data_IF_329488375782
#
_entry.id   IF_329488375782
#
_cell.length_a   1.000
_cell.length_b   1.000
_cell.length_c   1.000
_cell.angle_alpha   90.00
_cell.angle_beta   90.00
_cell.angle_gamma   90.00
#
_symmetry.space_group_name_H-M   'P 1'
#
loop_
_entity.id
_entity.type
_entity.pdbx_description
1 polymer ?
#
# COMPACT_ATOMS: atom_id res chain seq x y z
N UNK A 1 -36.88 -17.26 27.00
CA UNK A 1 -35.51 -17.75 26.01
C UNK A 1 -35.40 -17.49 25.33
N UNK A 2 -34.77 -16.52 24.83
CA UNK A 2 -34.38 -15.61 23.20
C UNK A 2 -33.36 -16.44 22.84
N UNK A 3 -33.00 -16.86 21.90
CA UNK A 3 -31.94 -17.80 21.28
C UNK A 3 -31.56 -16.10 20.75
N UNK A 4 -30.39 -15.76 20.78
CA UNK A 4 -29.56 -14.50 19.96
C UNK A 4 -28.76 -15.16 18.82
N UNK A 5 -29.44 -14.53 17.57
CA UNK A 5 -29.39 -14.48 16.01
C UNK A 5 -27.39 -13.95 16.36
N UNK A 6 -26.71 -15.01 16.49
CA UNK A 6 -24.66 -14.48 16.10
C UNK A 6 -24.79 -13.52 14.57
N UNK A 7 -24.95 -12.67 14.69
CA UNK A 7 -24.37 -11.66 13.67
C UNK A 7 -23.00 -12.21 12.98
N UNK A 8 -22.98 -12.85 11.91
CA UNK A 8 -22.04 -13.20 11.19
C UNK A 8 -21.52 -12.27 10.23
N UNK A 9 -20.16 -11.81 10.99
CA UNK A 9 -19.14 -11.61 9.74
C UNK A 9 -18.47 -11.99 8.74
N UNK A 10 -19.55 -11.24 7.57
CA UNK A 10 -19.09 -11.60 6.17
C UNK A 10 -17.86 -10.58 5.31
N UNK A 11 -17.02 -11.58 5.08
CA UNK A 11 -15.55 -10.73 4.53
C UNK A 11 -15.02 -10.54 3.23
N UNK A 12 -15.21 -8.98 2.65
CA UNK A 12 -14.44 -9.21 1.56
C UNK A 12 -13.33 -10.07 0.90
N UNK A 13 -14.07 -10.38 -0.17
CA UNK A 13 -12.80 -11.22 -1.00
C UNK A 13 -12.07 -11.07 -2.18
N UNK A 14 -10.83 -11.70 -2.80
CA UNK A 14 -10.43 -11.13 -4.26
C UNK A 14 -9.75 -12.32 -4.61
N UNK A 15 -9.56 -12.71 -5.51
CA UNK A 15 -8.97 -13.57 -6.79
C UNK A 15 -9.69 -14.93 -7.01
N UNK A 16 -10.22 -15.20 -8.59
CA UNK A 16 -10.67 -16.66 -8.52
C UNK A 16 -9.86 -17.52 -9.18
N UNK A 17 -10.82 -18.67 -9.71
CA UNK A 17 -10.08 -20.13 -9.66
C UNK A 17 -9.89 -20.37 -11.72
N UNK A 18 -9.27 -21.94 -11.65
CA UNK A 18 -9.37 -22.54 -13.17
C UNK A 18 -9.21 -23.41 -12.86
N UNK A 19 -10.29 -24.21 -13.87
CA UNK A 19 -10.24 -26.16 -14.02
C UNK A 19 -9.58 -26.51 -15.41
N UNK A 20 -8.09 -27.04 -15.51
CA UNK A 20 -7.46 -27.59 -15.97
C UNK A 20 -7.30 -27.81 -17.88
N UNK A 21 -6.55 -27.34 -18.14
CA UNK A 21 -6.09 -28.58 -19.10
C UNK A 21 -4.56 -28.10 -19.64
N UNK A 22 -3.51 -28.97 -19.42
CA UNK A 22 -2.29 -29.22 -20.38
C UNK A 22 -2.72 -28.88 -21.76
N UNK A 23 -1.46 -28.25 -22.45
CA UNK A 23 -0.31 -28.66 -23.01
C UNK A 23 0.69 -27.73 -23.73
N UNK A 24 2.10 -27.81 -23.69
CA UNK A 24 3.11 -27.60 -24.84
C UNK A 24 3.31 -25.68 -25.39
N UNK A 25 4.01 -25.49 -24.86
CA UNK A 25 4.45 -23.90 -25.42
C UNK A 25 6.02 -23.44 -25.14
N UNK A 26 6.79 -24.07 -24.35
CA UNK A 26 7.94 -23.88 -24.00
C UNK A 26 9.38 -24.11 -24.72
N UNK A 27 9.17 -25.01 -25.77
CA UNK A 27 10.11 -25.30 -26.84
C UNK A 27 9.84 -24.30 -28.03
N UNK A 28 10.31 -23.64 -28.34
CA UNK A 28 10.27 -22.40 -29.80
C UNK A 28 10.06 -20.88 -29.18
N UNK A 29 11.09 -20.20 -28.52
CA UNK A 29 11.06 -19.19 -28.93
C UNK A 29 12.83 -18.27 -28.44
N UNK A 30 13.87 -19.01 -28.26
CA UNK A 30 15.16 -18.66 -28.52
C UNK A 30 15.26 -18.39 -30.39
N UNK A 31 15.52 -17.59 -30.62
CA UNK A 31 15.97 -17.10 -32.02
C UNK A 31 14.62 -16.67 -32.74
N UNK A 32 14.51 -15.51 -32.99
CA UNK A 32 14.13 -14.20 -34.08
C UNK A 32 14.64 -13.26 -33.87
N UNK A 33 15.26 -12.64 -35.07
CA UNK A 33 16.36 -11.11 -34.94
C UNK A 33 15.12 -10.58 -35.26
N UNK A 34 15.33 -9.08 -35.22
CA UNK A 34 14.09 -8.18 -35.46
C UNK A 34 14.12 -8.06 -37.14
N UNK A 35 13.03 -8.33 -37.32
CA UNK A 35 12.07 -8.38 -38.54
C UNK A 35 11.03 -7.14 -38.44
N UNK A 36 10.53 -6.37 -39.54
CA UNK A 36 9.74 -5.33 -39.56
C UNK A 36 8.91 -6.31 -40.27
N UNK A 37 7.85 -7.09 -39.85
CA UNK A 37 6.52 -7.70 -40.28
C UNK A 37 5.30 -7.71 -39.96
N UNK A 38 4.21 -7.31 -40.73
CA UNK A 38 2.65 -6.65 -40.41
C UNK A 38 2.41 -8.07 -40.17
N UNK A 39 1.05 -7.84 -39.14
CA UNK A 39 -0.41 -8.35 -38.57
C UNK A 39 -1.54 -7.87 -39.16
N UNK A 40 -2.39 -8.69 -40.07
CA UNK A 40 -3.43 -7.71 -40.09
C UNK A 40 -4.76 -8.85 -39.39
N UNK A 41 -5.62 -7.97 -38.69
CA UNK A 41 -6.75 -9.01 -38.39
C UNK A 41 -7.69 -8.30 -38.67
N UNK A 42 -8.88 -8.96 -39.58
CA UNK A 42 -10.12 -8.77 -39.50
C UNK A 42 -10.27 -7.30 -40.80
N UNK A 43 -9.42 -6.96 -41.32
CA UNK A 43 -9.20 -5.92 -42.34
C UNK A 43 -9.22 -4.89 -41.73
N UNK A 44 -8.72 -4.56 -40.96
CA UNK A 44 -7.95 -3.07 -40.09
C UNK A 44 -6.64 -2.99 -39.54
N UNK A 45 -5.84 -2.47 -39.91
CA UNK A 45 -4.22 -2.14 -39.60
C UNK A 45 -4.37 -1.67 -37.98
N UNK A 46 -3.56 -2.53 -37.38
CA UNK A 46 -3.48 -2.15 -35.38
C UNK A 46 -2.08 -1.65 -35.12
N UNK A 47 -1.34 -0.52 -35.37
CA UNK A 47 -0.32 -0.64 -34.46
C UNK A 47 -0.31 -0.39 -33.26
N UNK A 48 0.27 -1.98 -32.13
CA UNK A 48 -0.08 -1.86 -30.86
C UNK A 48 1.74 -1.30 -30.53
N UNK A 49 2.28 -0.55 -30.28
CA UNK A 49 3.35 -0.18 -29.59
C UNK A 49 2.76 0.69 -28.38
N UNK A 50 2.38 -0.08 -27.25
CA UNK A 50 2.06 0.25 -26.08
C UNK A 50 3.48 0.43 -25.05
N UNK A 51 4.14 1.73 -25.49
CA UNK A 51 5.42 2.08 -25.07
C UNK A 51 6.00 1.98 -23.85
N UNK A 52 7.33 1.23 -23.98
CA UNK A 52 8.20 0.63 -22.55
C UNK A 52 9.05 -0.64 -23.21
N UNK A 53 10.34 -0.71 -22.72
CA UNK A 53 11.34 -1.90 -22.63
C UNK A 53 10.78 -3.04 -21.54
N UNK A 54 9.81 -2.79 -20.85
CA UNK A 54 9.31 -3.44 -19.70
C UNK A 54 9.01 -4.72 -19.90
N UNK A 55 8.56 -5.64 -18.73
CA UNK A 55 8.33 -6.54 -18.70
C UNK A 55 6.58 -6.49 -18.81
N UNK A 56 5.96 -7.21 -19.67
CA UNK A 56 4.39 -7.18 -20.18
C UNK A 56 3.91 -8.37 -18.85
N UNK A 57 4.03 -8.80 -17.82
CA UNK A 57 3.69 -9.77 -16.99
C UNK A 57 4.10 -9.70 -15.77
N UNK A 58 3.85 -9.16 -14.61
CA UNK A 58 3.91 -9.60 -13.20
C UNK A 58 3.95 -11.18 -12.60
N UNK A 59 4.02 -11.91 -13.44
CA UNK A 59 3.84 -12.88 -12.96
C UNK A 59 5.49 -13.68 -12.98
N UNK A 60 5.77 -14.09 -11.70
CA UNK A 60 7.36 -14.76 -10.87
C UNK A 60 7.79 -13.49 -10.01
N UNK A 61 7.30 -12.30 -10.36
CA UNK A 61 8.30 -11.16 -9.12
C UNK A 61 7.23 -10.08 -8.50
N UNK A 62 5.62 -10.11 -9.09
CA UNK A 62 4.81 -8.83 -8.86
C UNK A 62 4.17 -9.26 -7.60
N UNK A 63 4.01 -10.48 -6.80
CA UNK A 63 3.10 -10.95 -6.12
C UNK A 63 3.41 -10.01 -4.24
N UNK A 64 4.11 -9.54 -4.10
CA UNK A 64 4.37 -8.32 -3.40
C UNK A 64 3.69 -7.36 -3.29
N UNK A 65 3.87 -7.23 -4.40
CA UNK A 65 2.90 -5.69 -4.93
C UNK A 65 1.64 -6.07 -5.09
N UNK A 66 1.36 -6.62 -5.59
CA UNK A 66 -0.42 -7.33 -5.89
C UNK A 66 -0.99 -7.54 -4.05
N UNK A 67 -0.13 -8.36 -3.00
CA UNK A 67 -0.47 -8.27 -1.56
C UNK A 67 -0.69 -6.73 -1.09
N UNK A 68 0.24 -5.70 -1.88
CA UNK A 68 0.29 -4.12 -1.58
C UNK A 68 -1.41 -3.91 -1.99
N UNK A 69 -1.55 -3.68 -2.90
CA UNK A 69 -2.22 -3.70 -3.83
C UNK A 69 -4.31 -4.34 -2.84
N UNK A 70 -4.19 -5.35 -2.73
CA UNK A 70 -4.73 -6.05 -2.10
C UNK A 70 -4.84 -4.92 -0.52
N UNK A 71 -4.21 -4.82 -0.20
CA UNK A 71 -3.87 -4.18 1.26
C UNK A 71 -4.46 -2.60 1.35
N UNK A 72 -4.38 -2.08 0.36
CA UNK A 72 -4.36 -0.36 0.09
C UNK A 72 -6.09 -0.44 -0.48
N UNK A 73 -6.18 -1.87 -1.19
CA UNK A 73 -7.73 -1.49 -1.67
C UNK A 73 -8.78 -1.62 -0.54
N UNK A 74 -8.52 -2.72 0.04
CA UNK A 74 -9.57 -2.90 1.75
C UNK A 74 -9.69 -1.44 2.08
N UNK A 75 -8.64 -0.81 2.35
CA UNK A 75 -8.40 0.83 2.76
C UNK A 75 -9.26 1.34 2.54
N UNK A 76 -9.26 1.41 1.17
CA UNK A 76 -10.31 2.49 0.38
C UNK A 76 -11.78 2.17 0.31
N UNK A 77 -11.85 0.56 0.53
CA UNK A 77 -13.05 0.13 0.88
C UNK A 77 -13.72 0.74 2.10
N UNK A 78 -13.23 0.63 2.57
CA UNK A 78 -13.05 1.02 4.09
C UNK A 78 -13.63 2.81 4.40
N UNK A 79 -12.57 3.33 3.96
CA UNK A 79 -13.29 5.19 3.55
C UNK A 79 -14.37 5.11 3.20
N UNK A 80 -14.48 4.82 1.91
CA UNK A 80 -15.46 5.09 0.59
C UNK A 80 -17.19 4.14 0.96
N UNK A 81 -16.97 3.11 1.18
CA UNK A 81 -18.00 1.92 1.53
C UNK A 81 -18.35 1.94 2.85
N UNK A 82 -17.49 1.41 3.26
CA UNK A 82 -17.10 1.01 4.75
C UNK A 82 -17.39 -0.02 5.00
N UNK A 83 -16.67 -0.78 6.42
CA UNK A 83 -16.56 -2.18 6.72
C UNK A 83 -17.31 -3.23 6.34
N UNK A 84 -18.98 -2.58 6.33
CA UNK A 84 -19.84 -3.45 6.46
C UNK A 84 -20.30 -4.04 5.05
N UNK A 85 -19.90 -2.56 3.89
CA UNK A 85 -20.31 -2.94 2.56
C UNK A 85 -19.70 -4.62 2.21
N UNK A 86 -20.29 -4.97 1.34
CA UNK A 86 -20.25 -6.09 0.64
C UNK A 86 -20.53 -6.15 -0.91
N UNK A 87 -19.52 -6.82 -1.83
CA UNK A 87 -20.05 -7.02 -3.50
C UNK A 87 -20.66 -8.80 -3.00
N UNK A 88 -21.88 -8.41 -4.43
CA UNK A 88 -22.68 -9.21 -4.83
C UNK A 88 -22.66 -9.02 -6.34
N UNK A 89 -22.51 -10.46 -7.21
CA UNK A 89 -22.54 -10.35 -8.58
C UNK A 89 -23.74 -10.34 -9.29
N UNK A 90 -24.98 -9.94 -8.60
CA UNK A 90 -26.39 -9.56 -9.36
C UNK A 90 -26.61 -8.25 -8.79
N UNK A 91 -25.80 -7.56 -8.17
CA UNK A 91 -26.76 -6.54 -7.34
C UNK A 91 -25.66 -5.20 -8.25
N UNK A 92 -26.14 -3.95 -8.46
CA UNK A 92 -25.62 -2.87 -9.12
C UNK A 92 -24.38 -2.40 -8.26
N UNK A 93 -23.57 -2.17 -8.25
CA UNK A 93 -22.78 -1.42 -7.38
C UNK A 93 -22.40 -0.05 -7.15
N UNK A 94 -22.00 0.73 -6.37
CA UNK A 94 -21.76 2.32 -6.01
C UNK A 94 -20.84 2.45 -6.91
N UNK A 95 -20.95 3.68 -7.54
CA UNK A 95 -20.08 4.39 -8.57
C UNK A 95 -18.65 4.28 -7.64
N UNK A 96 -18.64 4.57 -6.45
CA UNK A 96 -17.50 4.60 -5.95
C UNK A 96 -16.25 3.23 -5.99
N UNK A 97 -17.21 2.02 -5.58
CA UNK A 97 -16.38 1.06 -6.09
C UNK A 97 -15.92 0.53 -7.49
N UNK A 98 -16.13 1.10 -8.45
CA UNK A 98 -16.11 1.15 -10.04
C UNK A 98 -14.64 2.01 -10.00
N UNK A 99 -14.46 3.05 -9.07
CA UNK A 99 -13.70 3.96 -9.15
C UNK A 99 -12.63 3.23 -8.40
N UNK A 100 -12.54 2.85 -7.37
CA UNK A 100 -11.46 2.40 -6.09
C UNK A 100 -11.33 1.18 -7.18
N UNK A 101 -11.59 0.26 -7.74
CA UNK A 101 -11.28 -0.31 -8.81
C UNK A 101 -10.30 -0.28 -9.97
N UNK A 102 -10.72 0.70 -10.48
CA UNK A 102 -10.07 1.61 -11.38
C UNK A 102 -8.57 2.24 -10.92
N UNK A 103 -8.32 2.54 -9.91
CA UNK A 103 -7.17 2.76 -9.39
C UNK A 103 -6.01 1.79 -9.38
N UNK A 104 -6.68 0.47 -9.50
CA UNK A 104 -5.44 -0.71 -9.36
C UNK A 104 -5.73 -1.59 -10.84
N UNK A 105 -6.35 -1.18 -11.75
CA UNK A 105 -6.13 -1.77 -13.40
C UNK A 105 -4.75 -1.57 -13.41
N UNK A 106 -4.14 -2.39 -14.64
CA UNK A 106 -2.69 -2.57 -14.99
C UNK A 106 -2.56 -1.89 -15.71
N UNK A 107 -3.06 -0.45 -15.64
CA UNK A 107 -2.56 0.71 -16.92
C UNK A 107 -1.82 1.62 -16.28
N UNK A 108 -0.93 2.56 -17.01
CA UNK A 108 0.14 3.27 -16.81
C UNK A 108 0.03 4.83 -16.05
N UNK A 109 -1.74 4.82 -16.27
CA UNK A 109 -2.78 6.01 -15.71
C UNK A 109 -3.23 5.60 -14.42
N UNK A 110 -3.32 4.65 -14.10
CA UNK A 110 -4.06 4.07 -12.78
C UNK A 110 -3.31 4.17 -11.44
N UNK A 111 -2.85 5.16 -10.48
CA UNK A 111 -2.35 5.02 -9.67
C UNK A 111 -1.93 4.86 -8.79
N UNK A 112 -2.48 3.11 -8.82
CA UNK A 112 -1.89 1.93 -7.72
C UNK A 112 -1.94 0.79 -8.69
N UNK A 113 -1.65 0.94 -9.94
CA UNK A 113 -1.43 -0.15 -10.78
C UNK A 113 -0.17 -1.00 -10.71
N UNK A 114 0.55 -1.98 -11.34
CA UNK A 114 1.62 -2.30 -11.23
C UNK A 114 2.55 -1.96 -11.87
N UNK A 115 2.34 -0.75 -12.81
CA UNK A 115 3.23 -0.28 -13.38
C UNK A 115 3.79 1.16 -12.66
N UNK A 116 3.09 1.66 -11.80
CA UNK A 116 3.29 3.15 -10.77
C UNK A 116 3.88 2.43 -9.76
N UNK A 117 3.16 1.06 -8.88
CA UNK A 117 4.22 0.39 -8.30
C UNK A 117 5.79 -0.18 -8.53
N UNK A 118 6.07 -0.43 -9.38
CA UNK A 118 7.53 -0.48 -9.85
C UNK A 118 7.88 0.53 -9.89
N UNK A 119 7.49 1.34 -11.01
CA UNK A 119 8.15 2.23 -11.36
C UNK A 119 8.82 3.26 -10.02
N UNK A 120 7.61 3.76 -9.06
CA UNK A 120 8.40 4.27 -7.64
C UNK A 120 8.94 3.41 -6.84
N UNK A 121 9.27 2.14 -7.05
CA UNK A 121 10.22 1.04 -6.26
C UNK A 121 11.54 1.32 -7.16
N UNK A 122 11.78 1.29 -8.00
CA UNK A 122 12.81 2.36 -8.69
C UNK A 122 13.73 3.13 -7.80
N UNK A 123 12.58 4.10 -7.51
CA UNK A 123 13.55 5.30 -6.02
C UNK A 123 13.07 4.23 -4.70
N UNK A 124 13.59 3.34 -4.63
CA UNK A 124 13.34 2.59 -3.12
C UNK A 124 14.57 1.49 -4.00
N UNK A 125 15.67 1.89 -4.73
CA UNK A 125 16.90 0.69 -5.36
C UNK A 125 16.26 -0.67 -5.64
N UNK A 126 15.18 -0.62 -6.37
CA UNK A 126 14.53 -2.03 -6.73
C UNK A 126 14.16 -2.30 -8.12
N UNK A 127 15.01 -2.74 -9.23
CA UNK A 127 14.88 -2.77 -10.36
C UNK A 127 13.55 -3.06 -10.83
N UNK A 128 13.05 -2.66 -12.16
CA UNK A 128 11.73 -3.10 -12.72
C UNK A 128 11.50 -4.78 -13.02
N UNK A 129 10.70 -5.71 -12.12
CA UNK A 129 11.07 -7.14 -12.21
C UNK A 129 11.33 -7.58 -10.64
N UNK A 130 12.28 -7.11 -9.88
CA UNK A 130 12.78 -7.60 -8.66
C UNK A 130 11.55 -8.00 -7.90
N UNK A 131 11.91 -8.88 -6.73
CA UNK A 131 10.71 -8.96 -5.26
C UNK A 131 10.48 -8.38 -4.72
N UNK A 132 9.78 -7.61 -4.21
CA UNK A 132 9.85 -6.54 -3.00
C UNK A 132 9.82 -7.34 -1.48
N UNK A 133 10.11 -6.72 -0.43
CA UNK A 133 9.64 -7.19 0.76
C UNK A 133 8.77 -6.08 1.39
N UNK A 134 7.98 -6.04 2.28
CA UNK A 134 7.22 -5.93 3.34
C UNK A 134 6.91 -4.35 3.39
N UNK A 135 8.31 -3.60 3.65
CA UNK A 135 8.53 -2.60 4.01
C UNK A 135 8.25 -2.02 2.71
N UNK A 136 9.08 -2.31 1.73
CA UNK A 136 9.26 -1.51 0.42
C UNK A 136 8.03 -1.17 -0.08
N UNK A 137 7.34 -2.24 -0.45
CA UNK A 137 5.76 -2.18 -0.79
C UNK A 137 5.11 -0.80 0.09
N UNK A 138 5.28 -1.48 1.61
CA UNK A 138 5.02 -0.25 2.26
C UNK A 138 5.80 1.79 1.78
N UNK A 139 6.29 1.42 1.57
CA UNK A 139 7.00 2.96 1.12
C UNK A 139 6.64 3.41 -0.24
N UNK A 140 6.47 2.50 -0.96
CA UNK A 140 5.86 2.62 -2.57
C UNK A 140 4.61 2.79 -2.33
N UNK A 141 3.81 2.60 -1.71
CA UNK A 141 2.22 2.86 -1.63
C UNK A 141 2.60 4.18 -0.85
N UNK A 142 3.15 4.92 0.07
CA UNK A 142 3.12 6.04 0.97
C UNK A 142 3.74 7.07 -0.28
N UNK A 143 4.63 7.06 -1.06
CA UNK A 143 4.75 7.84 -2.10
C UNK A 143 3.81 7.67 -3.18
N UNK A 144 3.21 6.36 -3.47
CA UNK A 144 1.95 7.29 -4.40
C UNK A 144 0.53 7.66 -4.09
N UNK A 145 0.41 7.46 -3.16
CA UNK A 145 -0.74 8.08 -2.02
C UNK A 145 -0.74 9.46 -2.17
N UNK A 146 0.53 10.20 -2.31
CA UNK A 146 0.92 11.67 -2.49
C UNK A 146 -0.40 12.06 -3.42
N UNK A 147 -0.02 11.85 -4.91
CA UNK A 147 -0.40 11.58 -5.92
C UNK A 147 -1.90 11.67 -5.88
N UNK A 148 -2.67 10.90 -4.61
CA UNK A 148 -4.11 10.77 -5.01
C UNK A 148 -5.32 12.08 -4.45
N UNK A 149 -5.48 12.55 -4.96
CA UNK A 149 -6.38 13.19 -4.40
C UNK A 149 -7.64 13.35 -3.56
N UNK A 150 -8.30 12.16 -4.30
CA UNK A 150 -8.98 11.90 -3.78
C UNK A 150 -9.85 11.18 -3.05
N UNK A 151 -8.54 10.09 -2.52
CA UNK A 151 -8.23 9.96 -1.36
C UNK A 151 -7.65 10.87 -0.29
N UNK A 152 -6.82 11.21 -0.52
CA UNK A 152 -6.32 11.64 0.11
C UNK A 152 -5.56 11.42 1.56
N UNK A 153 -5.05 10.26 1.55
CA UNK A 153 -4.74 9.33 2.40
C UNK A 153 -3.41 10.35 3.08
N UNK A 154 -3.59 9.44 4.84
CA UNK A 154 -2.08 9.77 5.26
C UNK A 154 -1.61 8.68 5.44
N UNK A 155 -0.63 8.14 4.55
CA UNK A 155 0.34 6.92 5.16
C UNK A 155 1.48 7.05 5.70
N UNK A 156 1.44 6.23 7.27
CA UNK A 156 2.46 6.21 7.71
C UNK A 156 2.87 4.47 7.60
N UNK A 157 4.18 4.83 7.80
CA UNK A 157 4.85 3.22 7.91
C UNK A 157 5.60 3.43 8.85
N UNK A 158 5.51 3.12 10.31
CA UNK A 158 6.44 3.12 11.38
C UNK A 158 7.77 2.44 10.98
N UNK A 159 8.73 2.91 11.67
CA UNK A 159 10.55 2.62 11.81
C UNK A 159 10.72 1.67 12.97
N UNK A 160 12.18 0.98 13.12
CA UNK A 160 12.12 0.34 14.76
C UNK A 160 11.62 -0.30 15.35
N UNK A 161 10.47 -0.67 14.71
CA UNK A 161 9.18 -1.36 15.19
C UNK A 161 8.37 -0.32 16.06
N UNK A 162 8.18 1.03 16.16
CA UNK A 162 7.64 2.21 17.14
C UNK A 162 7.08 2.77 16.45
N UNK A 163 5.88 2.95 16.83
CA UNK A 163 4.49 3.91 16.31
C UNK A 163 5.06 4.87 17.30
N UNK A 164 4.93 6.32 16.75
CA UNK A 164 4.95 7.63 17.24
C UNK A 164 3.15 8.49 16.91
N UNK A 165 2.54 8.37 18.20
CA UNK A 165 1.55 9.04 18.43
C UNK A 165 1.63 10.21 17.62
N UNK A 166 2.51 11.27 18.46
CA UNK A 166 2.77 12.87 17.78
C UNK A 166 3.27 12.93 16.37
N UNK A 167 3.82 12.13 15.48
CA UNK A 167 4.33 12.19 14.25
C UNK A 167 2.53 12.28 12.40
N UNK A 168 2.03 10.95 13.97
CA UNK A 168 1.05 10.67 13.13
C UNK A 168 0.04 11.69 13.29
N UNK A 169 -0.31 12.28 14.88
CA UNK A 169 -1.24 13.68 14.56
C UNK A 169 -0.99 14.55 13.87
N UNK A 170 0.43 14.69 13.74
CA UNK A 170 1.17 16.01 12.83
C UNK A 170 0.79 15.95 11.54
N UNK A 171 0.80 14.50 10.83
CA UNK A 171 0.67 13.63 9.54
C UNK A 171 -0.99 13.58 9.09
N UNK A 172 -1.66 13.58 10.14
CA UNK A 172 -3.07 13.50 9.97
C UNK A 172 -3.88 14.65 9.94
N UNK A 173 -3.60 15.59 11.23
CA UNK A 173 -4.18 16.89 10.96
C UNK A 173 -3.71 18.10 9.72
N UNK A 174 -4.49 18.54 9.29
CA UNK A 174 -4.62 19.56 8.54
C UNK A 174 -5.01 21.34 8.75
N UNK A 175 -3.86 21.84 8.78
CA UNK A 175 -4.31 22.91 9.37
C UNK A 175 -5.06 23.49 8.16
N UNK A 176 -5.65 24.93 8.34
CA UNK A 176 -7.05 25.33 7.28
C UNK A 176 -6.09 26.26 6.45
N UNK A 177 -6.01 26.66 5.33
CA UNK A 177 -5.11 27.23 4.47
C UNK A 177 -5.95 29.18 5.18
N UNK A 178 -6.37 29.67 5.60
CA UNK A 178 -7.44 30.52 5.44
C UNK A 178 -6.87 31.56 7.07
N UNK A 179 -5.49 31.30 6.91
CA UNK A 179 -5.22 32.76 7.94
C UNK A 179 -3.66 33.20 7.28
N UNK A 180 -3.31 33.51 6.10
CA UNK A 180 -2.40 33.87 5.42
C UNK A 180 -2.57 35.20 4.47
N UNK A 181 -3.98 35.21 4.22
CA UNK A 181 -4.46 36.48 3.85
C UNK A 181 -5.61 37.55 4.33
N UNK A 182 -4.88 38.00 5.33
CA UNK A 182 -5.51 39.41 6.14
C UNK A 182 -4.52 40.48 5.71
N UNK A 183 -4.99 41.17 4.85
CA UNK A 183 -4.28 42.33 4.56
C UNK A 183 -4.04 42.81 5.92
N UNK A 184 -3.11 43.94 5.77
CA UNK A 184 -2.87 44.70 6.32
C UNK A 184 -3.46 45.83 6.93
N UNK A 185 -4.23 46.28 8.05
CA UNK A 185 -4.67 47.63 8.33
C UNK A 185 -4.20 47.53 10.05
N UNK A 186 -3.56 48.99 9.86
CA UNK A 186 -3.05 49.71 11.08
C UNK A 186 -3.62 49.38 12.87
N UNK A 187 -3.18 49.23 13.81
CA UNK A 187 -3.41 49.13 15.39
C UNK A 187 -3.97 50.37 15.62
N UNK A 188 -5.72 50.49 16.26
CA UNK A 188 -5.75 51.43 17.08
C UNK A 188 -6.24 50.76 18.64
N UNK A 189 -5.57 51.36 19.35
CA UNK A 189 -6.10 51.15 21.21
C UNK A 189 -6.64 49.56 22.05
N UNK A 190 -5.74 49.13 22.52
CA UNK A 190 -5.66 48.60 24.01
C UNK A 190 -7.78 48.67 24.51
N UNK A 191 -7.50 47.43 24.90
CA UNK A 191 -7.87 46.83 26.15
C UNK A 191 -7.86 45.62 26.47
N UNK A 192 -6.86 45.76 27.44
CA UNK A 192 -6.92 44.40 28.59
C UNK A 192 -7.91 43.62 29.37
N UNK A 193 -8.00 42.39 29.11
CA UNK A 193 -8.75 41.38 30.43
C UNK A 193 -8.00 40.10 29.80
N UNK A 194 -7.72 39.79 31.18
CA UNK A 194 -7.50 38.18 31.04
C UNK A 194 -8.22 36.97 30.52
N UNK A 195 -8.03 36.20 30.36
CA UNK A 195 -8.23 34.45 30.42
C UNK A 195 -7.40 34.09 29.43
N UNK A 196 -6.54 33.02 30.01
CA UNK A 196 -5.76 32.04 29.68
C UNK A 196 -6.90 31.02 29.24
N UNK A 197 -6.83 30.32 27.93
CA UNK A 197 -6.94 29.46 27.23
C UNK A 197 -6.05 28.84 26.37
N UNK A 198 -5.15 28.04 26.68
CA UNK A 198 -4.24 27.37 25.89
C UNK A 198 -4.79 27.08 24.71
N UNK A 199 -4.54 27.43 23.48
CA UNK A 199 -5.05 27.21 22.19
C UNK A 199 -4.37 26.29 21.42
N UNK A 200 -5.40 25.22 22.06
CA UNK A 200 -5.38 24.01 21.49
C UNK A 200 -5.39 23.92 19.86
N UNK A 201 -4.80 24.11 18.88
CA UNK A 201 -4.96 24.36 17.77
C UNK A 201 -5.71 23.16 17.56
N UNK A 202 -6.96 23.57 17.37
CA UNK A 202 -7.90 22.12 17.07
C UNK A 202 -7.71 22.02 15.34
N UNK A 203 -7.22 20.87 15.23
CA UNK A 203 -7.26 20.52 13.59
C UNK A 203 -9.03 20.19 13.41
N UNK A 204 -9.17 20.82 12.26
CA UNK A 204 -10.79 21.06 12.07
C UNK A 204 -10.68 19.71 11.17
N UNK A 205 -9.73 19.45 10.39
CA UNK A 205 -9.96 17.80 9.32
C UNK A 205 -8.65 17.14 9.94
N UNK A 206 -9.27 15.10 9.79
CA UNK A 206 -8.52 14.71 10.18
C UNK A 206 -8.34 13.88 8.55
N UNK A 207 -7.07 13.53 7.71
CA UNK A 207 -6.73 12.94 6.58
C UNK A 207 -6.75 11.37 7.18
N UNK A 208 -7.73 10.25 6.52
CA UNK A 208 -8.01 8.76 6.62
C UNK A 208 -6.60 8.42 6.62
N UNK A 209 -6.19 7.44 7.60
CA UNK A 209 -4.90 7.32 8.55
C UNK A 209 -5.01 5.35 7.54
N UNK A 210 -4.09 5.30 6.74
CA UNK A 210 -3.14 4.50 6.39
C UNK A 210 -2.20 3.63 7.43
N UNK A 211 -1.73 2.90 8.50
CA UNK A 211 -0.97 2.77 9.56
C UNK A 211 -0.36 1.67 8.73
N UNK A 212 1.23 1.57 8.84
CA UNK A 212 1.54 0.13 8.46
C UNK A 212 3.02 -0.17 8.81
N UNK A 213 2.94 -1.28 9.58
CA UNK A 213 4.09 -1.63 10.31
C UNK A 213 4.66 -2.29 10.22
N UNK A 214 5.87 -2.35 9.63
CA UNK A 214 6.99 -3.24 9.02
C UNK A 214 7.08 -4.17 10.07
N UNK A 215 7.66 -5.39 10.40
CA UNK A 215 7.71 -6.31 11.19
C UNK A 215 8.89 -7.38 10.77
N UNK A 216 10.02 -7.63 11.62
CA UNK A 216 10.79 -9.06 11.84
C UNK A 216 10.86 -9.64 12.98
N UNK A 217 9.64 -10.94 12.67
CA UNK A 217 9.31 -11.50 14.17
C UNK A 217 9.85 -13.13 14.57
N UNK A 218 11.42 -12.96 13.72
CA UNK A 218 12.29 -14.13 14.09
C UNK A 218 13.14 -13.73 13.28
N UNK A 219 14.38 -15.30 13.07
CA UNK A 219 15.59 -15.12 12.31
C UNK A 219 15.02 -15.79 10.96
N UNK A 220 14.60 -17.36 10.79
CA UNK A 220 14.25 -18.04 10.05
C UNK A 220 12.21 -18.29 10.23
N UNK A 221 11.87 -18.44 11.00
CA UNK A 221 10.50 -18.48 11.41
C UNK A 221 10.00 -17.81 12.32
N UNK A 222 8.89 -17.41 12.52
CA UNK A 222 7.78 -16.49 13.56
C UNK A 222 8.38 -17.06 14.81
N UNK A 223 9.15 -16.21 16.07
CA UNK A 223 8.73 -16.81 17.57
C UNK A 223 8.10 -16.83 17.85
N UNK A 224 7.08 -18.09 18.49
CA UNK A 224 5.89 -18.12 19.07
C UNK A 224 5.03 -17.44 20.04
N UNK A 225 6.31 -16.67 20.94
CA UNK A 225 6.12 -15.80 21.44
C UNK A 225 4.87 -14.34 21.30
N UNK A 226 5.59 -14.03 19.61
CA UNK A 226 4.21 -13.38 19.16
C UNK A 226 3.21 -13.81 18.56
N UNK A 227 2.71 -15.07 18.62
CA UNK A 227 1.91 -15.44 17.53
C UNK A 227 0.74 -15.12 18.56
N UNK A 228 0.43 -15.15 19.77
CA UNK A 228 -1.25 -14.62 20.27
C UNK A 228 -1.06 -12.83 20.42
N UNK A 229 -0.49 -11.93 19.80
CA UNK A 229 0.13 -10.90 20.04
C UNK A 229 -0.15 -10.80 18.63
N UNK A 230 0.02 -11.21 17.67
CA UNK A 230 -0.09 -11.20 16.26
C UNK A 230 -1.28 -11.65 15.83
N UNK A 231 -2.27 -12.49 16.65
CA UNK A 231 -3.52 -13.00 16.32
C UNK A 231 -4.69 -11.66 17.01
N UNK A 232 -4.22 -10.85 17.90
CA UNK A 232 -5.19 -10.04 18.68
C UNK A 232 -4.98 -8.73 17.52
N UNK A 233 -4.09 -8.82 16.57
CA UNK A 233 -4.37 -7.42 15.47
C UNK A 233 -4.93 -7.58 14.42
N UNK A 234 -5.53 -8.82 14.06
CA UNK A 234 -6.44 -9.20 13.33
C UNK A 234 -8.32 -9.07 13.86
N UNK A 235 -8.18 -9.19 15.53
CA UNK A 235 -9.25 -9.12 16.07
C UNK A 235 -9.80 -7.01 16.02
N UNK A 236 -9.13 -6.12 15.80
CA UNK A 236 -8.79 -5.34 15.96
C UNK A 236 -10.19 -4.54 14.96
N UNK A 237 -10.68 -3.36 15.01
CA UNK A 237 -12.04 -3.16 14.33
C UNK A 237 -11.10 -2.42 12.83
N UNK A 238 -9.99 -1.31 13.00
CA UNK A 238 -9.14 -1.39 12.29
C UNK A 238 -8.24 -2.02 11.42
N UNK A 239 -8.38 -3.06 11.49
CA UNK A 239 -7.30 -4.52 11.00
C UNK A 239 -7.45 -4.14 9.29
N UNK A 240 -6.42 -4.14 8.73
CA UNK A 240 -6.64 -4.50 7.33
C UNK A 240 -5.96 -5.69 7.18
N UNK A 241 -5.29 -6.49 8.31
CA UNK A 241 -4.54 -7.78 8.47
C UNK A 241 -3.04 -7.60 7.95
N UNK A 242 -2.16 -8.61 7.48
CA UNK A 242 -0.99 -8.36 7.50
C UNK A 242 -0.47 -8.76 5.90
N UNK A 243 1.08 -7.95 5.60
CA UNK A 243 1.67 -8.41 4.23
C UNK A 243 2.25 -9.41 4.88
N UNK A 244 2.90 -10.29 4.12
CA UNK A 244 4.07 -11.51 4.60
C UNK A 244 4.40 -12.69 3.56
N UNK A 245 5.24 -13.10 3.81
CA UNK A 245 5.66 -14.83 2.75
C UNK A 245 6.83 -14.38 2.32
N UNK A 246 7.14 -15.74 1.54
CA UNK A 246 8.94 -15.74 1.18
C UNK A 246 9.06 -14.96 -0.48
N UNK A 247 10.40 -14.39 -0.63
CA UNK A 247 10.21 -14.14 -1.98
C UNK A 247 9.63 -15.03 -2.77
N UNK A 248 9.16 -14.47 -3.82
CA UNK A 248 8.23 -15.06 -4.91
C UNK A 248 6.87 -15.61 -4.17
N UNK A 249 6.87 -15.48 -3.01
CA UNK A 249 5.74 -16.47 -2.23
C UNK A 249 5.10 -15.59 -1.02
N UNK A 250 4.61 -14.35 -1.35
CA UNK A 250 3.79 -13.27 -0.90
C UNK A 250 2.24 -13.86 -1.23
N UNK A 251 1.81 -13.10 0.39
CA UNK A 251 0.26 -13.09 0.88
C UNK A 251 -0.61 -12.41 1.34
N UNK A 252 -1.61 -12.16 1.19
CA UNK A 252 -2.31 -11.00 2.01
C UNK A 252 -2.78 -12.16 3.44
N UNK A 253 -2.62 -11.69 4.00
CA UNK A 253 -3.30 -12.45 5.44
C UNK A 253 -4.53 -11.63 6.25
N UNK A 254 -5.89 -11.71 5.88
CA UNK A 254 -6.97 -11.39 6.19
C UNK A 254 -7.55 -11.87 7.55
N UNK A 255 -6.98 -12.74 8.25
CA UNK A 255 -7.67 -13.23 9.71
C UNK A 255 -7.14 -14.27 9.59
N UNK A 256 -7.20 -15.40 11.01
CA UNK A 256 -6.99 -16.41 11.35
C UNK A 256 -8.38 -17.66 12.23
N UNK A 257 -8.38 -18.78 12.02
CA UNK A 257 -9.10 -19.60 12.80
C UNK A 257 -7.88 -20.66 13.43
N UNK A 258 -7.97 -20.42 14.54
CA UNK A 258 -7.31 -21.47 15.79
C UNK A 258 -5.83 -21.16 15.60
N UNK A 259 -5.02 -21.95 15.33
CA UNK A 259 -3.77 -21.37 14.88
C UNK A 259 -2.96 -21.83 12.90
N UNK A 260 -4.36 -21.02 11.97
CA UNK A 260 -4.11 -21.65 11.08
C UNK A 260 -4.36 -19.70 10.38
N UNK A 261 -3.95 -19.27 9.74
CA UNK A 261 -3.90 -18.03 9.12
C UNK A 261 -4.96 -18.05 8.14
N UNK A 262 -5.41 -17.27 7.29
CA UNK A 262 -6.52 -16.88 6.40
C UNK A 262 -5.94 -15.72 5.77
N UNK A 263 -5.56 -16.27 3.58
CA UNK A 263 -5.23 -15.06 3.22
C UNK A 263 -5.57 -15.56 1.74
N UNK A 264 -5.38 -14.31 0.96
CA UNK A 264 -5.57 -14.14 -0.57
C UNK A 264 -4.50 -14.50 -1.07
N UNK A 265 -3.96 -15.09 -2.29
CA UNK A 265 -2.99 -15.59 -2.84
C UNK A 265 -2.97 -15.27 -4.11
N UNK A 266 -1.77 -14.62 -5.00
CA UNK A 266 -1.63 -13.72 -5.66
C UNK A 266 -1.03 -14.67 -6.52
N UNK A 267 -0.89 -15.58 -6.97
CA UNK A 267 -0.14 -16.53 -7.73
C UNK A 267 -0.55 -17.38 -8.66
N UNK A 268 -1.48 -16.70 -9.21
CA UNK A 268 -2.48 -16.56 -10.42
C UNK A 268 -2.88 -15.86 -11.40
N UNK A 269 -1.89 -16.54 -12.67
CA UNK A 269 -1.80 -15.20 -13.68
C UNK A 269 -3.16 -14.97 -14.54
N UNK A 270 -4.13 -13.80 -14.73
CA UNK A 270 -5.09 -13.73 -15.29
C UNK A 270 -5.07 -12.57 -16.39
N UNK A 271 -5.96 -12.70 -17.38
CA UNK A 271 -5.86 -11.58 -18.28
C UNK A 271 -5.99 -10.59 -18.00
N UNK A 272 -5.34 -8.94 -18.57
CA UNK A 272 -5.93 -8.10 -18.30
C UNK A 272 -7.36 -7.70 -18.68
N UNK A 273 -7.60 -6.84 -17.85
CA UNK A 273 -8.94 -6.36 -18.41
C UNK A 273 -8.84 -4.97 -18.08
N UNK A 274 -9.62 -4.70 -19.34
CA UNK A 274 -9.72 -3.02 -19.37
C UNK A 274 -11.08 -2.58 -19.32
N UNK A 275 -11.02 -1.43 -19.68
CA UNK A 275 -12.23 -0.66 -19.34
C UNK A 275 -13.58 -0.76 -20.61
N UNK A 276 -14.86 -1.09 -20.20
CA UNK A 276 -15.37 -1.22 -20.92
C UNK A 276 -16.05 -0.22 -21.48
N UNK A 277 -17.00 0.24 -23.29
CA UNK A 277 -16.87 1.55 -23.88
C UNK A 277 -18.05 2.11 -22.47
N UNK A 278 -19.00 1.82 -21.84
CA UNK A 278 -19.62 2.49 -20.78
C UNK A 278 -18.62 3.01 -19.55
N UNK A 279 -17.25 2.89 -19.53
CA UNK A 279 -16.22 3.50 -18.59
C UNK A 279 -16.46 2.51 -17.12
N UNK A 280 -17.29 1.56 -17.53
CA UNK A 280 -16.87 0.28 -16.27
C UNK A 280 -16.31 -0.66 -16.56
N UNK A 281 -15.54 -1.50 -15.69
CA UNK A 281 -14.97 -2.58 -15.41
C UNK A 281 -15.61 -4.01 -14.97
N UNK A 282 -15.37 -4.87 -15.80
CA UNK A 282 -15.84 -6.55 -15.42
C UNK A 282 -15.00 -6.84 -14.54
N UNK A 283 -15.32 -6.99 -13.42
CA UNK A 283 -14.96 -6.94 -11.96
C UNK A 283 -14.78 -8.32 -11.43
N UNK A 284 -15.48 -9.53 -12.45
CA UNK A 284 -15.79 -10.61 -11.66
C UNK A 284 -14.27 -11.13 -10.81
N UNK A 285 -12.94 -11.21 -12.03
CA UNK A 285 -11.96 -11.47 -11.62
C UNK A 285 -11.44 -11.18 -11.00
N UNK A 286 -11.49 -10.04 -10.29
CA UNK A 286 -11.61 -9.06 -8.98
C UNK A 286 -11.92 -9.92 -7.63
N UNK A 287 -12.69 -10.48 -7.68
CA UNK A 287 -13.31 -11.45 -6.46
C UNK A 287 -13.09 -13.15 -6.58
N UNK A 288 -12.47 -13.20 -5.29
CA UNK A 288 -12.04 -15.11 -4.72
C UNK A 288 -13.18 -15.62 -4.90
N UNK A 289 -13.97 -16.29 -5.48
CA UNK A 289 -15.00 -17.33 -5.24
C UNK A 289 -14.44 -18.81 -4.96
N UNK A 290 -13.30 -18.92 -4.53
CA UNK A 290 -12.78 -20.39 -3.79
C UNK A 290 -12.94 -20.48 -2.37
N UNK A 291 -12.87 -21.34 -1.94
CA UNK A 291 -12.71 -21.49 -0.50
C UNK A 291 -11.33 -20.81 0.10
N UNK A 292 -11.69 -19.93 1.04
CA UNK A 292 -9.93 -19.57 1.74
C UNK A 292 -8.81 -20.11 2.24
N UNK A 293 -8.08 -20.11 1.59
CA UNK A 293 -6.51 -20.52 1.32
C UNK A 293 -6.22 -20.93 3.36
N UNK A 294 -5.38 -21.45 3.26
CA UNK A 294 -5.11 -21.65 4.84
C UNK A 294 -3.66 -22.00 5.04
N UNK A 295 -2.84 -21.22 6.06
CA UNK A 295 -1.57 -22.18 6.42
C UNK A 295 -1.47 -21.62 7.94
N UNK A 296 -0.85 -23.02 8.55
CA UNK A 296 -0.18 -22.75 9.68
C UNK A 296 0.53 -21.36 10.24
N UNK A 297 0.08 -20.81 11.45
CA UNK A 297 0.93 -19.46 11.58
C UNK A 297 2.35 -19.68 11.90
N UNK A 298 2.73 -20.98 12.12
CA UNK A 298 4.20 -21.23 12.61
C UNK A 298 5.13 -21.16 11.04
N UNK A 299 4.60 -21.22 10.23
CA UNK A 299 4.99 -21.25 8.91
C UNK A 299 5.03 -20.09 8.11
N UNK A 300 4.78 -19.04 8.70
CA UNK A 300 4.68 -17.77 8.50
C UNK A 300 6.18 -17.33 8.15
N UNK A 301 6.54 -16.27 6.86
CA UNK A 301 7.68 -15.98 7.39
C UNK A 301 7.89 -14.81 8.00
N UNK A 302 9.00 -14.23 8.90
CA UNK A 302 8.64 -13.88 9.76
C UNK A 302 9.17 -12.09 9.63
N UNK A 303 9.33 -12.05 7.84
CA UNK A 303 9.11 -10.81 7.97
C UNK A 303 7.65 -10.37 7.33
N UNK A 304 6.92 -9.56 7.97
CA UNK A 304 5.53 -9.12 7.80
C UNK A 304 5.41 -7.71 7.99
N UNK A 305 4.28 -7.13 7.38
CA UNK A 305 4.09 -5.79 7.55
C UNK A 305 2.46 -5.73 8.02
N UNK A 306 1.64 -5.02 9.11
CA UNK A 306 0.66 -4.85 9.68
C UNK A 306 -0.28 -3.99 9.39
N UNK A 307 -1.55 -3.75 8.60
CA UNK A 307 -2.07 -2.94 8.48
C UNK A 307 -2.87 -2.50 9.07
N UNK A 308 -3.53 -1.47 9.48
CA UNK A 308 -4.05 -0.87 9.93
C UNK A 308 -4.97 0.72 9.40
N UNK A 309 -6.36 1.06 9.51
CA UNK A 309 -7.00 2.10 8.74
C UNK A 309 -7.63 2.73 9.48
N UNK A 310 -7.64 3.96 10.06
CA UNK A 310 -8.58 4.39 10.90
C UNK A 310 -8.90 6.23 10.04
N UNK A 311 -10.04 6.27 10.03
CA UNK A 311 -10.90 6.83 9.15
C UNK A 311 -10.71 8.43 9.86
N UNK A 312 -10.68 8.34 11.32
CA UNK A 312 -11.29 9.66 12.32
C UNK A 312 -10.21 9.32 12.86
N UNK A 313 -9.65 10.70 13.72
CA UNK A 313 -8.81 10.92 14.99
C UNK A 313 -9.08 9.75 16.09
N UNK A 314 -10.57 9.85 16.19
CA UNK A 314 -11.45 8.95 17.59
C UNK A 314 -10.67 7.60 17.36
N UNK A 315 -10.49 7.03 15.75
CA UNK A 315 -10.64 5.46 15.16
C UNK A 315 -9.06 5.13 15.90
N UNK A 316 -8.47 5.93 15.37
CA UNK A 316 -6.81 5.75 15.93
C UNK A 316 -6.51 5.74 17.62
N UNK A 317 -7.56 6.93 18.18
CA UNK A 317 -7.14 6.93 19.65
C UNK A 317 -7.98 5.65 20.32
N UNK A 318 -8.57 5.06 19.63
CA UNK A 318 -9.70 3.81 19.81
C UNK A 318 -8.13 2.58 19.76
N UNK A 319 -7.79 2.63 18.20
CA UNK A 319 -6.52 1.71 18.39
C UNK A 319 -5.63 1.73 19.10
N UNK A 320 -5.10 2.73 19.51
CA UNK A 320 -4.04 3.09 20.53
C UNK A 320 -4.31 2.62 21.73
N UNK A 321 -5.60 3.15 22.39
CA UNK A 321 -6.14 1.82 23.65
C UNK A 321 -5.96 0.41 23.56
N UNK A 322 -6.32 -0.01 22.41
CA UNK A 322 -6.09 -1.69 21.93
C UNK A 322 -5.09 -2.29 21.82
N UNK A 323 -3.92 -1.15 21.24
CA UNK A 323 -2.52 -1.97 21.17
C UNK A 323 -2.37 -1.73 22.78
N UNK A 324 -2.07 -0.81 23.67
CA UNK A 324 -1.99 -0.90 24.98
C UNK A 324 -2.26 -1.64 25.92
N UNK A 325 -3.43 -2.25 25.81
CA UNK A 325 -4.22 -3.57 26.25
C UNK A 325 -4.07 -4.42 26.18
N UNK A 326 -3.96 -4.89 24.88
CA UNK A 326 -3.75 -6.22 24.36
C UNK A 326 -2.30 -6.73 23.88
N UNK A 327 -1.55 -5.19 23.19
CA UNK A 327 0.02 -5.61 22.85
C UNK A 327 1.10 -5.80 23.55
N UNK A 328 0.57 -4.23 24.32
CA UNK A 328 2.07 -3.77 25.70
C UNK A 328 2.02 -4.64 26.24
N UNK A 329 1.05 -5.32 27.07
CA UNK A 329 0.47 -6.49 28.30
C UNK A 329 1.87 -6.82 28.02
N UNK A 330 2.13 -7.80 27.00
CA UNK A 330 3.42 -8.98 26.97
C UNK A 330 4.51 -8.69 27.39
N UNK A 331 5.39 -9.19 27.73
CA UNK A 331 6.91 -8.43 28.10
C UNK A 331 7.81 -8.88 27.01
N UNK A 332 7.22 -9.34 25.79
CA UNK A 332 8.18 -9.59 24.74
C UNK A 332 7.19 -8.63 23.64
N UNK A 333 7.16 -7.33 23.36
CA UNK A 333 6.53 -6.34 22.41
C UNK A 333 7.05 -6.99 20.70
N UNK A 334 5.93 -6.99 20.43
CA UNK A 334 5.78 -7.18 18.55
C UNK A 334 6.03 -5.38 18.00
N UNK A 335 5.54 -4.01 18.67
CA UNK A 335 6.08 -3.22 18.45
C UNK A 335 5.69 -2.54 19.49
N UNK A 336 5.69 -1.51 19.77
CA UNK A 336 6.30 -0.27 20.82
C UNK A 336 5.17 0.67 20.06
N UNK A 337 4.84 1.80 21.28
CA UNK A 337 3.57 2.67 20.93
C UNK A 337 4.26 4.19 22.05
N UNK A 338 4.98 4.86 21.60
CA UNK A 338 5.29 6.02 22.19
C UNK A 338 4.14 7.31 22.06
N UNK A 339 4.37 7.90 22.89
CA UNK A 339 3.08 9.23 22.66
C UNK A 339 4.22 10.45 21.98
N UNK A 340 5.72 10.49 22.36
CA UNK A 340 6.65 11.62 21.39
C UNK A 340 7.66 11.16 20.93
N UNK A 341 7.72 11.73 19.87
CA UNK A 341 9.06 11.30 18.76
C UNK A 341 10.63 11.39 19.70
N UNK A 342 11.06 9.71 19.53
CA UNK A 342 12.38 9.74 20.03
C UNK A 342 13.57 10.95 19.62
N UNK A 343 14.04 11.69 20.58
CA UNK A 343 14.63 12.69 20.72
C UNK A 343 15.88 12.42 19.62
N UNK A 344 16.43 10.95 19.51
CA UNK A 344 17.85 10.84 18.83
C UNK A 344 17.25 10.19 17.21
N UNK A 345 16.59 10.54 16.85
CA UNK A 345 15.85 9.99 15.53
C UNK A 345 15.80 11.66 14.68
N UNK A 346 15.98 11.19 13.52
CA UNK A 346 16.05 12.37 12.63
C UNK A 346 14.42 13.52 12.63
N UNK A 347 14.47 14.74 12.65
CA UNK A 347 13.06 15.51 13.05
C UNK A 347 12.24 14.70 12.03
N UNK A 348 10.85 14.38 12.27
CA UNK A 348 10.11 14.01 11.58
C UNK A 348 9.23 15.21 10.48
N UNK A 349 9.49 14.98 9.05
CA UNK A 349 8.90 16.10 8.60
C UNK A 349 7.76 14.83 7.47
N UNK A 350 6.47 15.56 7.69
CA UNK A 350 5.35 14.93 6.79
C UNK A 350 5.74 14.75 5.59
N UNK A 351 5.66 13.49 4.70
CA UNK A 351 5.76 13.22 3.49
C UNK A 351 4.77 14.48 2.44
N UNK A 352 5.51 15.40 1.51
CA UNK A 352 4.57 16.42 0.86
C UNK A 352 4.90 15.86 -0.91
N UNK A 353 4.40 16.06 -1.57
CA UNK A 353 4.81 15.85 -3.23
C UNK A 353 5.98 16.63 -3.38
N UNK A 354 7.11 15.86 -3.92
CA UNK A 354 8.34 16.38 -4.16
C UNK A 354 7.97 17.98 -5.22
N UNK A 355 7.97 18.97 -5.05
CA UNK A 355 8.80 20.24 -5.81
C UNK A 355 8.92 20.00 -7.31
N UNK A 356 8.49 19.98 -8.62
CA UNK A 356 8.61 19.96 -9.92
C UNK A 356 9.33 21.39 -9.75
N UNK A 357 10.58 21.72 -9.83
CA UNK A 357 10.76 22.62 -10.45
C UNK A 357 11.38 22.63 -11.77
N UNK A 358 10.78 22.75 -12.76
CA UNK A 358 11.32 22.72 -13.85
C UNK A 358 12.21 23.86 -14.49
N UNK A 359 13.31 23.59 -13.75
CA UNK A 359 14.88 24.24 -13.81
C UNK A 359 15.51 23.31 -15.09
N UNK A 360 15.53 23.16 -16.24
CA UNK A 360 16.36 22.47 -17.13
C UNK A 360 15.96 21.65 -18.26
N UNK A 361 14.35 22.11 -18.80
CA UNK A 361 14.10 21.37 -20.07
C UNK A 361 14.88 22.27 -20.96
N UNK A 362 15.61 22.90 -21.21
CA UNK A 362 16.67 23.16 -22.29
C UNK A 362 16.51 21.48 -23.48
N UNK A 363 16.34 21.36 -24.60
CA UNK A 363 16.50 20.66 -25.12
C UNK A 363 17.79 20.58 -25.86
N UNK A 364 18.44 19.19 -25.10
CA UNK A 364 19.68 18.83 -25.24
C UNK A 364 19.68 18.01 -26.99
N UNK A 365 19.51 18.92 -28.13
CA UNK A 365 19.61 18.08 -28.91
C UNK A 365 20.85 18.35 -29.59
N UNK A 366 21.45 17.11 -29.99
CA UNK A 366 22.80 17.18 -30.93
C UNK A 366 24.32 16.54 -29.46
N UNK A 367 24.27 15.23 -29.92
CA UNK A 367 25.12 14.24 -30.32
C UNK A 367 26.63 15.01 -30.03
N UNK A 368 27.87 14.83 -29.18
CA UNK A 368 29.00 14.79 -28.88
C UNK A 368 29.52 15.11 -27.83
N UNK A 369 30.54 14.60 -27.36
CA UNK A 369 31.45 14.45 -25.69
C UNK A 369 30.60 13.78 -24.92
N UNK A 370 31.36 12.72 -25.05
CA UNK A 370 31.24 11.35 -23.94
C UNK A 370 32.61 11.37 -24.62
N UNK A 371 33.77 11.93 -24.01
CA UNK A 371 34.77 11.73 -23.56
C UNK A 371 35.22 12.33 -22.02
N UNK A 372 36.12 11.40 -21.19
CA UNK A 372 36.86 12.07 -20.09
C UNK A 372 36.13 12.64 -18.80
N UNK A 373 35.96 11.39 -17.61
CA UNK A 373 36.43 11.58 -16.48
C UNK A 373 36.41 10.34 -15.85
N UNK A 374 36.73 9.03 -16.13
CA UNK A 374 37.75 8.25 -15.00
C UNK A 374 38.50 9.09 -13.92
N UNK A 375 37.95 9.11 -12.65
CA UNK A 375 38.49 8.58 -11.94
C UNK A 375 38.23 8.66 -10.75
N UNK A 376 39.42 7.46 -10.24
CA UNK A 376 39.03 5.91 -9.29
C UNK A 376 38.71 6.74 -7.99
N UNK A 377 38.01 6.35 -7.23
CA UNK A 377 38.35 6.54 -5.21
C UNK A 377 38.17 4.75 -4.72
N UNK A 378 39.35 3.87 -4.74
CA UNK A 378 39.66 3.21 -3.61
C UNK A 378 39.56 3.53 -2.07
N UNK A 379 38.95 2.46 -2.07
CA UNK A 379 38.16 1.94 -0.93
C UNK A 379 39.34 1.21 0.38
N UNK A 380 40.27 1.25 0.90
CA UNK A 380 41.03 0.92 1.52
C UNK A 380 40.33 -0.24 2.55
N UNK A 381 40.93 -1.78 2.30
CA UNK A 381 40.25 -2.83 3.15
C UNK A 381 41.16 -3.05 4.19
N UNK A 382 40.87 -2.33 6.07
CA UNK A 382 41.61 -2.70 6.95
C UNK A 382 41.38 -4.34 7.40
N UNK A 383 42.27 -5.33 7.27
CA UNK A 383 41.95 -6.49 8.05
C UNK A 383 43.08 -6.68 8.90
N UNK A 384 42.77 -6.93 10.12
CA UNK A 384 43.55 -7.49 10.97
C UNK A 384 43.52 -9.16 11.00
#
# INVERSE_FOLDING_TARGET
>A
MESGTGSGFVWNRVLSKYENQNTIFSDYLEEFPDTDELVWILGKQHLLKTGGTGPSSDAGWGCMLRCGQMMLAQALICRHLGRDWHWEKQKEQPKAYQRILQCFLDRKDCCYSIHQMAQMGVGEGKSIGEWFGPNTVAQVLKKLALFDEWNSLAVYVSMDNTVVIEDIKKMCCVLPVSAATAGESPPDSLNASNQSKGTSACCLAWKPLLLIVPLRLGINQINPVYVDAFKECFKMPQSLGALGGKPNNAYYFIGFLGDELIFLDPHTTQNFVDTEENGTVDDQTFHCLQSPQRMNILNLDPSVALGFFCKEEKDFDSWCSLVQKEILKENLRMFELVQKHPSHWPPFVPPAKPEVTTTGAEFIDSTEQLEEFDLEEEFEILSI
#
